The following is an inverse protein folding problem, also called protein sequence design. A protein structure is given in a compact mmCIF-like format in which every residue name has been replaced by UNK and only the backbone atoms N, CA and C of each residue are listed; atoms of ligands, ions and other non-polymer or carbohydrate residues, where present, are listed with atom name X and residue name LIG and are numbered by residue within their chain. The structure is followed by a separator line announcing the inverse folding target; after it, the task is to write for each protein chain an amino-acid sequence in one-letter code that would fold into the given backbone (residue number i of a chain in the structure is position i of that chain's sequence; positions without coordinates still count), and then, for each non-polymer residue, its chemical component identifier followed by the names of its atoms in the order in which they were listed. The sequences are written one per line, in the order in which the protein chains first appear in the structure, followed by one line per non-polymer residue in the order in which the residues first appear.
data_IF_331936649998
#
_entry.id   IF_331936649998
#
_cell.length_a   1.000
_cell.length_b   1.000
_cell.length_c   1.000
_cell.angle_alpha   90.00
_cell.angle_beta   90.00
_cell.angle_gamma   90.00
#
_symmetry.space_group_name_H-M   'P 1'
#
loop_
_entity.id
_entity.type
_entity.pdbx_description
1 polymer ?
#
# COMPACT_ATOMS: atom_id res chain seq x y z
N UNK A 1 -5.20 2.43 -4.65
CA UNK A 1 -4.88 3.41 -3.50
C UNK A 1 -5.44 4.52 -3.01
N UNK A 2 -6.11 4.35 -1.42
CA UNK A 2 -6.90 5.52 -1.24
C UNK A 2 -6.40 6.85 -1.55
N UNK A 3 -7.38 7.56 -2.08
CA UNK A 3 -7.28 9.19 -2.29
C UNK A 3 -6.68 9.79 -1.06
N UNK A 4 -6.82 9.30 0.28
CA UNK A 4 -6.20 9.96 1.55
C UNK A 4 -5.22 10.18 1.46
N UNK A 5 -4.17 8.49 1.44
CA UNK A 5 -2.76 8.21 1.40
C UNK A 5 -2.48 9.17 0.26
N UNK A 6 -2.46 9.07 -0.91
CA UNK A 6 -1.89 9.83 -2.28
C UNK A 6 -2.07 11.10 -2.07
N UNK A 7 -2.92 11.87 -1.20
CA UNK A 7 -2.77 13.12 -0.79
C UNK A 7 -1.89 14.08 0.37
N UNK A 8 -2.32 12.97 1.26
CA UNK A 8 -1.10 13.06 2.24
C UNK A 8 0.76 13.01 1.81
N UNK A 9 0.81 12.24 0.92
CA UNK A 9 2.12 11.60 0.09
C UNK A 9 2.56 12.53 -0.79
N UNK A 10 1.23 12.94 -1.50
CA UNK A 10 1.52 14.80 -2.21
C UNK A 10 2.06 15.55 -1.37
N UNK A 11 2.08 15.73 -0.39
CA UNK A 11 2.15 17.30 0.51
C UNK A 11 3.10 16.87 1.44
N UNK A 12 3.15 15.94 2.12
CA UNK A 12 4.00 15.59 3.23
C UNK A 12 5.35 14.45 2.85
N UNK A 13 4.96 13.94 1.58
CA UNK A 13 6.20 12.91 0.85
C UNK A 13 7.46 13.09 0.93
N UNK A 14 7.77 14.46 1.09
CA UNK A 14 9.19 15.04 1.53
C UNK A 14 9.84 14.40 2.76
N UNK A 15 8.97 14.40 3.65
CA UNK A 15 9.72 14.51 5.21
C UNK A 15 9.40 12.85 5.44
N UNK A 16 9.27 11.94 4.27
CA UNK A 16 9.28 11.00 4.71
C UNK A 16 10.71 10.31 5.25
N UNK A 17 11.39 9.69 6.16
CA UNK A 17 11.98 9.22 6.43
C UNK A 17 12.78 7.77 5.15
N UNK A 18 13.63 7.75 4.85
CA UNK A 18 14.34 6.52 4.20
C UNK A 18 14.82 5.54 5.07
N UNK A 19 14.68 4.53 4.65
CA UNK A 19 15.48 3.56 5.27
C UNK A 19 15.25 3.37 7.60
N UNK A 20 13.89 3.48 7.47
CA UNK A 20 13.31 4.11 9.05
C UNK A 20 13.48 2.83 9.68
N UNK A 21 13.34 1.79 9.80
CA UNK A 21 13.75 0.79 9.97
C UNK A 21 15.40 0.67 10.92
N UNK A 22 16.12 0.98 10.04
CA UNK A 22 17.70 1.54 10.28
C UNK A 22 17.75 2.42 12.08
N UNK A 23 16.82 3.37 11.38
CA UNK A 23 17.23 4.49 12.58
C UNK A 23 16.40 4.03 13.95
N UNK A 24 15.20 3.23 13.99
CA UNK A 24 14.88 2.78 14.90
C UNK A 24 15.60 1.50 15.69
N UNK A 25 16.54 0.94 14.66
CA UNK A 25 17.27 -0.02 15.39
C UNK A 25 18.75 0.32 16.22
N UNK A 26 19.09 1.79 15.14
CA UNK A 26 20.16 2.54 16.40
C UNK A 26 19.48 3.03 17.43
N UNK A 27 18.33 2.99 18.01
CA UNK A 27 17.16 3.94 18.78
C UNK A 27 17.45 2.64 19.64
N UNK A 28 17.22 1.66 19.30
CA UNK A 28 17.46 0.35 20.21
C UNK A 28 18.92 0.15 21.14
N UNK A 29 20.16 0.01 20.18
CA UNK A 29 21.34 0.10 20.43
C UNK A 29 21.26 1.29 21.89
N UNK A 30 20.87 2.19 21.77
CA UNK A 30 20.69 3.02 22.70
C UNK A 30 19.76 3.10 23.65
N UNK A 31 18.87 2.20 23.51
CA UNK A 31 17.93 1.79 24.82
C UNK A 31 18.55 0.75 25.42
N UNK A 32 19.37 0.23 24.91
CA UNK A 32 20.24 -1.03 25.72
C UNK A 32 21.41 -0.34 26.27
N UNK A 33 22.17 0.59 26.08
CA UNK A 33 22.86 1.56 26.66
C UNK A 33 22.42 1.57 27.95
N UNK A 34 21.28 2.58 28.10
CA UNK A 34 20.18 3.02 28.85
C UNK A 34 19.48 2.45 30.05
N UNK A 35 19.35 0.93 29.35
CA UNK A 35 19.47 -0.28 30.15
C UNK A 35 20.35 -1.02 31.08
N UNK A 36 21.38 -0.38 30.34
CA UNK A 36 22.89 -1.22 31.17
C UNK A 36 23.15 -0.15 32.39
N UNK A 37 22.66 1.19 32.42
CA UNK A 37 22.83 2.03 32.96
C UNK A 37 21.43 2.23 34.30
N UNK A 38 20.71 1.37 34.37
CA UNK A 38 19.42 1.52 35.23
C UNK A 38 18.47 2.63 34.71
N UNK A 39 18.82 3.38 33.28
CA UNK A 39 18.18 5.00 33.17
C UNK A 39 16.61 4.72 31.87
N UNK A 40 16.37 3.23 31.88
CA UNK A 40 15.22 3.09 30.84
C UNK A 40 13.94 3.43 31.54
N UNK A 41 14.02 3.34 32.90
CA UNK A 41 12.41 3.59 33.90
C UNK A 41 12.41 5.18 32.97
N UNK A 42 13.09 6.06 32.70
CA UNK A 42 12.76 7.32 32.85
C UNK A 42 12.37 7.22 30.75
N UNK A 43 12.76 6.55 29.86
CA UNK A 43 12.12 6.47 28.82
C UNK A 43 11.05 5.40 28.37
N UNK A 44 10.81 4.79 29.23
CA UNK A 44 9.66 3.70 28.73
C UNK A 44 8.21 4.46 29.12
N UNK A 45 7.31 3.93 28.34
CA UNK A 45 6.03 4.37 27.84
C UNK A 45 5.05 3.82 29.14
N UNK A 46 5.11 5.09 30.40
CA UNK A 46 4.60 5.00 31.83
C UNK A 46 3.50 6.16 31.68
N UNK A 47 2.14 5.77 31.43
CA UNK A 47 0.94 6.99 31.78
C UNK A 47 0.72 7.70 32.97
N UNK A 48 1.36 6.90 34.00
CA UNK A 48 1.50 8.15 35.13
C UNK A 48 2.29 8.82 35.20
N UNK A 49 3.30 8.42 35.28
CA UNK A 49 4.26 9.64 35.06
C UNK A 49 4.15 10.64 33.65
N UNK A 50 3.69 10.27 32.89
CA UNK A 50 2.89 11.46 31.54
C UNK A 50 2.20 12.19 32.51
N UNK A 51 0.84 11.87 32.91
CA UNK A 51 0.25 12.91 33.64
C UNK A 51 0.90 13.81 34.67
N UNK A 52 1.44 13.21 35.20
CA UNK A 52 2.71 13.71 35.90
C UNK A 52 3.55 14.91 35.39
N UNK A 53 3.67 15.09 33.99
CA UNK A 53 4.99 16.30 33.14
C UNK A 53 5.90 15.03 32.64
N UNK A 54 5.83 14.03 32.49
CA UNK A 54 7.14 13.43 31.71
C UNK A 54 6.62 13.14 30.09
N UNK A 55 6.29 14.19 29.32
CA UNK A 55 5.59 14.14 28.23
C UNK A 55 6.65 13.65 27.08
N UNK A 56 7.67 13.66 27.03
CA UNK A 56 8.65 12.92 26.44
C UNK A 56 8.86 11.35 26.17
N UNK A 57 8.03 10.47 27.13
CA UNK A 57 7.65 8.92 27.50
C UNK A 57 6.86 8.77 26.67
N UNK A 58 6.01 10.27 25.64
CA UNK A 58 4.99 9.40 24.37
C UNK A 58 6.26 9.36 23.03
N UNK A 59 7.62 9.62 23.18
CA UNK A 59 8.06 9.60 22.18
C UNK A 59 9.57 8.38 22.18
N UNK A 60 9.79 8.83 23.48
CA UNK A 60 11.23 7.82 23.90
C UNK A 60 10.85 6.10 23.76
N UNK A 61 9.69 5.81 24.08
CA UNK A 61 9.42 4.59 24.33
C UNK A 61 9.78 3.82 23.54
N UNK A 62 9.83 4.49 22.13
CA UNK A 62 10.43 3.60 20.79
C UNK A 62 11.71 3.10 21.02
N UNK A 63 12.84 3.86 21.57
CA UNK A 63 13.98 3.73 21.52
C UNK A 63 14.01 2.39 22.87
N UNK A 64 12.70 2.00 23.90
CA UNK A 64 13.35 0.37 24.54
C UNK A 64 12.97 -0.14 23.67
N UNK A 65 14.26 -1.13 24.10
CA UNK A 65 14.25 -2.46 23.10
C UNK A 65 13.07 -3.59 24.08
N UNK A 66 12.82 -4.76 22.84
CA UNK A 66 11.57 -5.62 22.69
C UNK A 66 11.72 -6.40 23.57
N UNK A 67 13.61 -6.90 23.89
CA UNK A 67 13.45 -7.95 25.04
C UNK A 67 14.91 -7.58 26.02
N UNK A 68 14.94 -8.00 26.74
CA UNK A 68 16.44 -7.85 27.53
C UNK A 68 17.92 -8.53 27.37
N UNK A 69 17.40 -9.96 26.38
CA UNK A 69 18.85 -10.55 26.11
C UNK A 69 19.51 -10.06 24.84
N UNK A 70 20.61 -9.36 25.14
CA UNK A 70 21.00 -8.64 23.90
C UNK A 70 21.05 -9.49 22.64
N UNK A 71 21.87 -11.21 22.71
CA UNK A 71 21.91 -12.11 21.53
C UNK A 71 20.16 -12.23 20.74
N UNK A 72 19.48 -12.42 21.70
CA UNK A 72 17.86 -12.74 20.75
C UNK A 72 17.40 -11.39 20.26
N UNK A 73 18.12 -9.44 20.88
CA UNK A 73 17.57 -9.17 20.03
C UNK A 73 18.46 -8.39 19.25
N UNK A 74 19.50 -9.03 18.95
CA UNK A 74 20.58 -9.11 17.83
C UNK A 74 19.94 -9.49 16.96
N UNK A 75 19.18 -10.59 16.73
CA UNK A 75 19.02 -11.84 15.77
C UNK A 75 17.64 -11.11 15.70
N UNK A 76 16.73 -10.81 16.42
CA UNK A 76 15.32 -10.37 16.19
C UNK A 76 15.48 -8.96 15.29
N UNK A 77 16.60 -7.88 15.28
CA UNK A 77 16.63 -6.58 15.03
C UNK A 77 16.93 -6.94 13.28
N UNK A 78 17.90 -8.00 13.24
CA UNK A 78 18.60 -8.02 12.08
C UNK A 78 17.27 -8.90 11.07
N UNK A 79 16.88 -9.77 11.46
CA UNK A 79 15.35 -10.06 10.91
C UNK A 79 14.50 -9.05 10.95
N UNK A 80 13.76 -8.13 11.38
CA UNK A 80 13.02 -7.32 11.83
C UNK A 80 13.66 -5.79 10.67
N UNK A 81 15.07 -5.85 10.65
CA UNK A 81 15.53 -4.55 9.75
C UNK A 81 15.27 -5.48 7.62
N UNK A 82 15.37 -6.66 8.06
CA UNK A 82 14.71 -7.29 6.65
C UNK A 82 13.72 -7.01 5.90
N UNK A 83 12.72 -7.04 7.28
CA UNK A 83 10.78 -7.14 6.81
C UNK A 83 11.03 -6.06 6.50
N UNK A 84 11.52 -4.79 7.43
CA UNK A 84 11.19 -3.60 7.58
C UNK A 84 11.69 -2.77 5.91
N UNK A 85 12.75 -3.12 5.68
CA UNK A 85 13.53 -2.82 4.32
C UNK A 85 12.66 -3.74 3.01
N UNK A 86 12.19 -4.82 3.04
CA UNK A 86 11.53 -5.42 1.82
C UNK A 86 10.04 -4.37 1.89
N UNK A 87 9.28 -4.23 3.39
CA UNK A 87 7.86 -3.66 3.32
C UNK A 87 8.21 -1.90 2.50
N UNK A 88 9.28 -1.11 2.90
CA UNK A 88 9.57 0.09 2.58
C UNK A 88 9.86 0.18 1.17
N UNK A 89 10.31 -0.82 0.42
CA UNK A 89 10.63 -0.72 -0.89
C UNK A 89 9.32 -1.56 -1.81
N UNK A 90 8.49 -2.08 -1.12
CA UNK A 90 7.36 -2.35 -1.78
C UNK A 90 5.97 -1.44 -1.82
N UNK A 91 5.81 -1.17 -0.49
CA UNK A 91 4.47 0.13 -0.50
C UNK A 91 5.41 1.67 -0.56
N UNK A 92 6.47 1.72 -0.93
CA UNK A 92 7.15 3.17 -0.62
C UNK A 92 7.71 3.52 0.57
N UNK A 93 8.79 4.46 0.96
CA UNK A 93 8.91 5.45 1.97
C UNK A 93 7.82 5.79 3.11
N UNK A 94 7.19 6.74 2.15
CA UNK A 94 6.11 7.43 2.52
C UNK A 94 4.95 6.55 3.58
N UNK A 95 4.82 5.37 2.39
CA UNK A 95 3.89 4.89 3.33
C UNK A 95 3.68 3.94 4.43
N UNK A 96 4.76 3.32 4.32
CA UNK A 96 5.82 2.53 5.22
C UNK A 96 5.90 3.60 6.83
N UNK A 97 6.37 4.52 6.43
CA UNK A 97 6.64 5.73 7.61
C UNK A 97 5.27 5.89 8.24
N UNK A 98 4.25 6.03 7.27
CA UNK A 98 2.96 6.07 7.74
C UNK A 98 2.57 5.27 8.47
N UNK A 99 2.79 3.99 8.41
CA UNK A 99 2.43 2.58 8.85
C UNK A 99 2.83 2.68 10.24
N UNK A 100 4.26 2.98 10.51
CA UNK A 100 5.28 2.80 11.96
C UNK A 100 4.42 3.58 12.97
N UNK A 101 4.61 4.92 12.38
CA UNK A 101 4.04 6.24 12.65
C UNK A 101 2.62 5.75 13.82
N UNK A 102 2.34 5.02 12.50
CA UNK A 102 0.19 4.80 12.96
C UNK A 102 0.24 3.88 13.97
N UNK A 103 1.70 2.81 13.80
CA UNK A 103 1.29 1.93 15.17
C UNK A 103 1.77 2.58 16.59
N UNK A 104 2.76 3.64 16.18
CA UNK A 104 3.35 3.99 17.37
C UNK A 104 1.93 4.75 17.72
N UNK A 105 1.61 5.66 17.43
CA UNK A 105 0.00 6.81 18.02
C UNK A 105 -0.93 5.94 18.35
N UNK A 106 -1.20 4.62 17.81
CA UNK A 106 -2.19 3.79 18.44
C UNK A 106 -1.72 3.15 19.59
N UNK A 107 -0.31 2.59 19.49
CA UNK A 107 0.21 2.11 20.76
C UNK A 107 0.21 2.99 22.14
N UNK A 108 0.06 4.31 21.96
CA UNK A 108 0.26 5.16 22.84
C UNK A 108 -1.15 5.34 23.56
N UNK A 109 -2.27 5.52 22.62
CA UNK A 109 -3.56 6.07 22.63
C UNK A 109 -4.08 4.93 23.10
N UNK A 110 -3.81 3.39 22.90
CA UNK A 110 -3.95 2.17 23.79
C UNK A 110 -3.57 2.56 24.89
N UNK A 111 -2.21 2.92 25.31
CA UNK A 111 -2.11 3.11 26.55
C UNK A 111 -2.53 3.63 27.61
N UNK A 112 -3.05 5.10 27.40
CA UNK A 112 -3.24 6.20 28.29
C UNK A 112 -4.80 6.29 28.01
N UNK A 113 -5.44 5.29 27.07
CA UNK A 113 -6.81 4.88 27.44
C UNK A 113 -6.86 3.80 28.37
N UNK A 114 -6.17 3.02 28.19
CA UNK A 114 -6.14 1.70 29.05
C UNK A 114 -5.77 2.00 30.83
N UNK A 115 -5.00 3.17 30.96
CA UNK A 115 -4.29 3.34 32.38
C UNK A 115 -5.70 4.76 32.69
N UNK A 116 -6.77 5.40 32.21
CA UNK A 116 -7.71 5.86 32.53
C UNK A 116 -9.04 5.11 33.26
N UNK A 117 -9.45 3.96 31.89
CA UNK A 117 -10.06 2.95 32.39
C UNK A 117 -9.81 2.31 33.53
N UNK A 118 -8.80 1.76 33.52
CA UNK A 118 -7.99 1.02 34.61
C UNK A 118 -8.21 1.50 36.03
N UNK A 119 -7.75 2.90 36.00
CA UNK A 119 -8.35 4.11 36.98
C UNK A 119 -9.63 4.25 37.66
N UNK A 120 -10.48 3.90 36.66
CA UNK A 120 -11.92 4.50 36.55
C UNK A 120 -12.82 3.77 37.56
N UNK A 121 -12.37 1.98 37.10
CA UNK A 121 -12.53 0.48 37.96
C UNK A 121 -11.78 0.75 39.37
N UNK A 122 -10.91 1.62 39.53
CA UNK A 122 -10.45 0.76 40.75
C UNK A 122 -9.16 -0.06 40.82
N UNK A 123 -8.97 -0.30 39.42
CA UNK A 123 -8.38 -1.91 39.49
C UNK A 123 -7.18 -2.13 39.88
N UNK A 124 -5.87 -0.92 40.05
CA UNK A 124 -5.14 -0.77 41.12
C UNK A 124 -4.34 0.22 41.24
N UNK A 125 -3.65 0.72 42.05
CA UNK A 125 -2.91 2.15 42.20
C UNK A 125 -2.40 2.81 41.22
N UNK A 126 -2.63 3.81 40.40
CA UNK A 126 -1.80 4.61 39.42
C UNK A 126 -0.72 4.59 39.03
N UNK A 127 0.11 4.05 40.48
CA UNK A 127 1.42 3.54 40.14
C UNK A 127 1.71 2.46 39.39
N UNK A 128 0.97 1.29 40.07
CA UNK A 128 1.53 -0.14 39.60
C UNK A 128 0.80 -0.34 37.97
N UNK A 129 -0.33 0.82 37.76
CA UNK A 129 -0.96 0.67 36.43
C UNK A 129 0.16 0.92 35.48
N UNK A 130 0.63 2.04 35.83
CA UNK A 130 1.88 3.19 35.05
C UNK A 130 2.74 2.43 34.37
N UNK A 131 3.13 1.18 36.02
CA UNK A 131 4.39 0.27 35.82
C UNK A 131 4.06 -1.03 34.62
N UNK A 132 3.18 -1.68 35.04
CA UNK A 132 2.82 -2.30 34.29
C UNK A 132 2.22 -2.07 32.48
N UNK A 133 1.47 -1.22 32.23
CA UNK A 133 1.39 -0.62 31.09
C UNK A 133 3.26 -0.10 30.69
N UNK A 134 3.68 -0.42 31.30
CA UNK A 134 5.26 0.60 30.60
C UNK A 134 5.87 -0.96 30.38
N UNK A 135 5.61 -2.28 31.44
CA UNK A 135 6.64 -3.02 30.60
C UNK A 135 5.77 -4.26 29.68
N UNK A 136 4.30 -3.80 29.30
CA UNK A 136 3.29 -4.48 27.89
C UNK A 136 3.44 -3.77 27.04
N UNK A 137 3.08 -2.25 27.10
CA UNK A 137 3.48 -1.32 25.85
C UNK A 137 4.33 -1.09 25.24
N UNK A 138 5.44 -2.32 24.70
CA UNK A 138 7.01 -1.86 23.44
C UNK A 138 6.65 -1.94 22.73
N UNK A 139 7.75 -2.05 21.84
CA UNK A 139 7.82 -1.78 20.67
C UNK A 139 7.61 -3.50 19.85
N UNK A 140 8.08 -4.03 20.91
CA UNK A 140 7.35 -5.82 20.60
C UNK A 140 6.35 -5.83 19.74
N UNK A 141 5.35 -5.44 19.95
CA UNK A 141 3.98 -4.72 19.40
C UNK A 141 4.12 -4.50 17.64
N UNK A 142 4.49 -3.30 17.55
CA UNK A 142 5.20 -2.96 16.40
C UNK A 142 5.73 -3.76 15.40
N UNK A 143 7.17 -4.44 16.34
CA UNK A 143 7.64 -5.11 15.19
C UNK A 143 6.28 -6.53 15.10
N UNK A 144 5.77 -6.69 15.64
CA UNK A 144 4.48 -7.74 15.34
C UNK A 144 3.63 -7.20 14.48
N UNK A 145 3.27 -5.91 14.27
CA UNK A 145 2.57 -5.77 12.82
C UNK A 145 3.02 -5.68 11.83
N UNK A 146 4.32 -5.54 12.00
CA UNK A 146 5.69 -5.34 10.99
C UNK A 146 5.43 -7.24 10.54
N UNK A 147 5.83 -7.93 11.41
CA UNK A 147 5.29 -9.39 10.30
C UNK A 147 4.40 -9.92 9.87
N UNK A 148 3.43 -9.38 10.69
CA UNK A 148 2.12 -9.86 9.99
C UNK A 148 1.90 -9.61 8.43
N UNK A 149 2.36 -8.03 8.31
CA UNK A 149 2.33 -7.08 7.22
C UNK A 149 2.83 -7.75 6.28
N UNK A 150 4.45 -7.97 6.52
CA UNK A 150 5.00 -9.07 5.80
C UNK A 150 4.89 -10.32 5.34
N UNK A 151 3.88 -11.18 6.26
CA UNK A 151 3.65 -12.22 6.08
C UNK A 151 2.43 -12.55 4.91
N UNK A 152 1.68 -11.24 5.13
CA UNK A 152 0.49 -11.44 4.15
C UNK A 152 1.08 -10.81 2.81
N UNK A 153 1.80 -10.28 2.40
CA UNK A 153 2.42 -10.22 1.02
C UNK A 153 3.30 -10.90 0.87
N UNK A 154 4.16 -11.58 1.36
CA UNK A 154 5.29 -13.31 1.24
C UNK A 154 4.81 -13.89 1.85
N UNK A 155 3.92 -14.80 1.28
CA UNK A 155 3.16 -16.01 2.33
C UNK A 155 4.23 -17.33 2.10
N UNK A 156 4.70 -16.97 0.99
CA UNK A 156 5.83 -18.35 0.67
C UNK A 156 7.20 -18.19 0.66
N UNK A 157 7.35 -16.74 0.99
CA UNK A 157 8.60 -16.89 1.29
C UNK A 157 8.94 -17.44 2.51
N UNK A 158 10.38 -18.30 2.89
CA UNK A 158 11.01 -19.22 3.57
C UNK A 158 11.77 -18.49 4.32
N UNK A 159 11.96 -18.38 5.96
CA UNK A 159 12.69 -17.45 6.89
C UNK A 159 13.67 -18.99 7.26
N UNK A 160 14.98 -19.11 7.77
CA UNK A 160 15.68 -19.88 8.25
C UNK A 160 15.22 -19.97 9.99
N UNK A 161 14.55 -20.20 10.33
CA UNK A 161 14.11 -20.54 11.83
C UNK A 161 15.63 -21.22 12.50
N UNK A 162 16.02 -20.50 13.77
CA UNK A 162 17.67 -20.98 14.09
C UNK A 162 18.55 -21.37 13.08
N UNK A 163 18.54 -20.60 11.79
CA UNK A 163 19.62 -20.91 10.66
C UNK A 163 19.77 -22.63 10.13
N UNK A 164 18.88 -22.93 10.99
CA UNK A 164 18.62 -24.86 10.39
C UNK A 164 17.43 -24.59 9.20
N UNK A 165 16.51 -24.38 10.21
CA UNK A 165 14.68 -24.94 9.44
C UNK A 165 13.96 -23.80 8.71
N UNK A 166 14.07 -24.20 7.35
CA UNK A 166 13.44 -23.56 6.16
C UNK A 166 11.70 -23.49 6.99
N UNK A 167 11.36 -22.18 7.07
CA UNK A 167 9.21 -22.48 7.59
C UNK A 167 9.32 -21.26 6.89
N UNK A 168 7.90 -21.31 6.26
CA UNK A 168 7.15 -20.36 5.43
C UNK A 168 6.51 -19.59 6.07
N UNK A 169 6.40 -18.32 5.63
CA UNK A 169 6.07 -16.77 6.39
C UNK A 169 4.90 -17.12 7.22
N UNK A 170 3.81 -17.85 6.32
CA UNK A 170 2.56 -17.91 6.51
C UNK A 170 2.37 -19.11 7.68
N UNK A 171 3.08 -19.94 8.08
CA UNK A 171 3.12 -20.44 9.35
C UNK A 171 3.68 -19.98 10.26
N UNK A 172 4.50 -19.34 10.62
CA UNK A 172 4.94 -18.84 11.70
C UNK A 172 3.64 -17.38 11.66
N UNK A 173 3.39 -17.11 10.69
CA UNK A 173 1.82 -16.05 10.99
C UNK A 173 0.74 -16.68 11.90
N UNK A 174 0.46 -18.16 11.44
CA UNK A 174 -0.48 -19.33 11.99
C UNK A 174 -0.24 -18.92 13.57
N UNK A 175 1.04 -20.05 14.09
CA UNK A 175 1.88 -20.48 14.98
C UNK A 175 1.55 -18.97 15.96
N UNK A 176 1.91 -17.42 15.10
CA UNK A 176 1.81 -15.99 16.21
C UNK A 176 0.51 -16.02 16.21
N UNK A 177 -0.78 -16.10 15.56
CA UNK A 177 -1.96 -15.82 15.49
C UNK A 177 -2.38 -16.82 16.85
N UNK A 178 -1.90 -17.88 17.07
CA UNK A 178 -2.73 -19.04 18.22
C UNK A 178 -2.19 -18.49 19.26
N UNK A 179 -0.64 -18.07 19.37
CA UNK A 179 -0.56 -18.01 20.61
C UNK A 179 -1.15 -16.61 20.77
N UNK A 180 -1.27 -15.45 20.52
CA UNK A 180 -2.04 -14.24 20.61
C UNK A 180 -3.38 -14.72 20.77
N UNK A 181 -3.91 -15.57 20.43
CA UNK A 181 -5.10 -15.57 20.64
C UNK A 181 -5.56 -16.53 22.09
N UNK A 182 -4.53 -17.19 21.99
CA UNK A 182 -4.58 -18.01 23.50
C UNK A 182 -4.06 -16.81 24.89
N UNK A 183 -3.18 -15.98 24.41
CA UNK A 183 -2.97 -15.17 25.60
C UNK A 183 -4.23 -13.99 25.54
N UNK A 184 -5.32 -13.77 24.32
CA UNK A 184 -6.07 -13.05 24.52
C UNK A 184 -7.13 -13.60 25.51
N UNK A 185 -7.33 -14.50 25.46
CA UNK A 185 -8.50 -15.57 26.59
C UNK A 185 -7.70 -15.78 27.80
N UNK A 186 -6.09 -15.95 28.01
CA UNK A 186 -5.78 -16.19 29.18
C UNK A 186 -5.12 -15.16 30.25
N UNK A 187 -4.77 -14.52 29.08
CA UNK A 187 -3.73 -13.56 29.61
C UNK A 187 -3.96 -11.91 30.40
N UNK A 188 -3.51 -11.09 31.03
CA UNK A 188 -3.95 -10.13 31.58
C UNK A 188 -4.72 -8.84 30.57
N UNK A 189 -6.05 -7.75 31.61
CA UNK A 189 -6.17 -6.88 30.51
C UNK A 189 -4.82 -5.76 29.75
N UNK A 190 -4.18 -5.88 30.13
CA UNK A 190 -2.31 -5.24 29.85
C UNK A 190 -2.15 -6.16 28.17
N UNK A 191 -2.18 -7.17 28.01
CA UNK A 191 -1.61 -7.92 27.43
C UNK A 191 -2.86 -7.71 26.20
N UNK A 192 -4.17 -8.17 26.48
CA UNK A 192 -5.59 -8.44 25.76
C UNK A 192 -5.13 -6.74 24.90
N UNK A 193 -5.34 -5.80 25.57
CA UNK A 193 -5.23 -4.71 24.98
C UNK A 193 -3.82 -3.99 24.14
N UNK A 194 -2.95 -4.64 24.59
CA UNK A 194 -1.77 -4.77 23.33
C UNK A 194 -1.82 -5.52 22.54
N UNK A 195 -1.95 -6.62 22.36
CA UNK A 195 -2.11 -7.33 21.20
C UNK A 195 -3.55 -6.93 20.51
N UNK A 196 -4.55 -5.91 20.82
CA UNK A 196 -5.48 -5.82 20.26
C UNK A 196 -5.22 -4.53 18.97
N UNK A 197 -4.20 -3.54 19.64
CA UNK A 197 -3.85 -1.98 19.22
C UNK A 197 -2.94 -2.85 18.29
N UNK A 198 -1.96 -3.84 18.51
CA UNK A 198 -1.08 -4.20 17.49
C UNK A 198 -1.68 -4.94 15.96
N UNK A 199 -2.59 -5.60 16.41
CA UNK A 199 -3.86 -6.10 15.04
C UNK A 199 -4.62 -4.72 14.65
N UNK A 200 -4.81 -3.83 15.43
CA UNK A 200 -5.50 -2.90 14.73
C UNK A 200 -4.88 -1.81 13.89
N UNK A 201 -3.88 -1.92 13.94
CA UNK A 201 -2.71 -1.31 13.30
C UNK A 201 -2.48 -1.98 11.90
N UNK A 202 -2.32 -3.11 12.41
CA UNK A 202 -2.46 -3.99 10.65
C UNK A 202 -3.63 -3.87 10.10
N UNK A 203 -4.39 -4.29 10.67
CA UNK A 203 -6.01 -4.29 10.08
C UNK A 203 -6.30 -3.25 9.35
N UNK A 204 -6.25 -1.67 10.09
CA UNK A 204 -6.57 -0.20 9.15
C UNK A 204 -5.44 -0.36 8.46
N UNK A 205 -3.93 -0.41 8.34
CA UNK A 205 -3.16 -0.29 7.20
C UNK A 205 -3.39 -1.38 5.96
N UNK A 206 -3.84 -2.50 6.27
CA UNK A 206 -4.45 -3.57 5.19
C UNK A 206 -5.09 -2.76 4.90
N UNK A 207 -6.54 -2.66 5.18
CA UNK A 207 -7.83 -2.28 4.42
C UNK A 207 -7.67 -0.21 3.65
N UNK A 208 -6.71 -0.06 4.61
CA UNK A 208 -6.47 1.30 4.14
C UNK A 208 -5.14 1.26 2.76
N UNK A 209 -4.56 -0.08 2.26
CA UNK A 209 -3.78 -0.28 0.75
C UNK A 209 -4.88 -0.90 0.20
N UNK A 210 -5.28 -1.93 0.60
CA UNK A 210 -6.22 -2.77 0.14
C UNK A 210 -7.44 -1.89 -0.77
N UNK A 211 -7.08 -1.93 -2.44
CA UNK A 211 -8.03 -0.85 -3.14
C UNK A 211 -8.86 -1.44 -3.24
N UNK A 212 -9.93 -1.14 -2.40
CA UNK A 212 -11.67 -1.13 -2.40
C UNK A 212 -11.80 0.09 -3.82
N UNK A 213 -11.52 0.07 -5.06
CA UNK A 213 -11.71 0.61 -6.23
C UNK A 213 -11.38 0.13 -7.62
N UNK A 214 -11.92 -1.05 -7.31
CA UNK A 214 -12.26 -1.94 -8.73
C UNK A 214 -12.42 -0.82 -9.92
N UNK A 215 -13.61 0.05 -9.48
CA UNK A 215 -13.60 0.75 -10.79
C UNK A 215 -13.97 2.13 -9.90
N UNK A 216 -13.74 3.61 -10.18
CA UNK A 216 -13.94 4.55 -9.96
C UNK A 216 -15.14 5.08 -10.35
N UNK A 217 -16.68 5.43 -9.95
CA UNK A 217 -17.49 5.86 -10.71
C UNK A 217 -16.97 6.94 -11.97
N UNK A 218 -16.56 7.96 -11.67
CA UNK A 218 -15.75 8.53 -12.65
C UNK A 218 -15.09 8.05 -13.98
N UNK A 219 -14.20 7.03 -13.51
CA UNK A 219 -13.61 6.54 -14.39
C UNK A 219 -14.73 5.10 -15.30
N UNK A 220 -15.85 4.97 -14.71
CA UNK A 220 -17.16 4.46 -15.74
C UNK A 220 -18.09 5.37 -16.70
N UNK A 221 -18.00 6.27 -16.02
CA UNK A 221 -18.58 7.84 -16.91
C UNK A 221 -17.76 8.18 -17.90
N UNK A 222 -15.86 8.34 -17.63
CA UNK A 222 -15.27 8.31 -18.59
C UNK A 222 -15.23 7.67 -19.80
N UNK A 223 -15.08 6.72 -19.61
CA UNK A 223 -15.03 5.26 -20.19
C UNK A 223 -16.38 5.25 -21.12
N UNK A 224 -17.71 5.13 -20.51
CA UNK A 224 -19.00 5.31 -20.88
C UNK A 224 -19.12 6.32 -22.10
N UNK A 225 -18.56 7.36 -21.58
CA UNK A 225 -18.88 8.35 -22.39
C UNK A 225 -17.99 9.07 -23.70
N UNK A 226 -16.63 8.21 -23.61
CA UNK A 226 -15.78 8.19 -24.60
C UNK A 226 -16.13 7.23 -25.63
N UNK A 227 -16.99 6.08 -25.22
CA UNK A 227 -17.48 4.98 -25.84
C UNK A 227 -18.34 5.31 -26.34
N UNK A 228 -19.41 6.65 -25.92
CA UNK A 228 -20.69 6.87 -26.71
C UNK A 228 -20.22 7.77 -27.62
N UNK A 229 -19.76 8.59 -27.00
CA UNK A 229 -19.05 9.22 -28.35
C UNK A 229 -17.60 8.89 -29.48
N UNK A 230 -17.20 7.76 -29.43
CA UNK A 230 -16.40 6.84 -30.60
C UNK A 230 -17.99 5.98 -31.04
N UNK A 231 -19.13 5.93 -30.79
CA UNK A 231 -20.15 5.22 -31.12
C UNK A 231 -21.08 6.06 -32.12
N UNK A 232 -20.64 7.76 -31.56
CA UNK A 232 -21.38 8.97 -32.36
C UNK A 232 -20.43 9.37 -33.51
N UNK A 233 -19.43 8.90 -33.06
CA UNK A 233 -18.45 9.71 -34.25
C UNK A 233 -18.81 8.29 -35.48
N UNK A 234 -18.56 6.99 -35.05
CA UNK A 234 -18.65 6.29 -36.14
C UNK A 234 -19.98 6.10 -36.79
N UNK A 235 -21.06 6.58 -36.43
CA UNK A 235 -22.75 6.93 -36.69
C UNK A 235 -22.69 8.72 -37.68
N UNK A 236 -21.72 9.20 -37.08
CA UNK A 236 -21.67 10.19 -37.94
C UNK A 236 -20.27 10.01 -39.46
N UNK A 237 -19.76 9.33 -39.40
CA UNK A 237 -18.80 8.50 -40.58
C UNK A 237 -19.94 8.02 -41.30
N UNK A 238 -20.98 7.59 -40.76
CA UNK A 238 -22.64 6.98 -41.51
C UNK A 238 -23.00 8.10 -42.11
N UNK A 239 -23.23 9.30 -41.39
CA UNK A 239 -24.26 10.42 -42.15
C UNK A 239 -23.21 11.22 -43.32
N UNK A 240 -22.27 11.50 -42.86
CA UNK A 240 -21.45 12.19 -44.04
C UNK A 240 -21.26 10.94 -45.47
N UNK A 241 -22.44 10.63 -45.87
CA UNK A 241 -22.19 10.23 -47.68
C UNK A 241 -21.14 9.32 -48.04
N UNK A 242 -20.68 8.42 -47.29
CA UNK A 242 -20.18 7.40 -47.63
C UNK A 242 -20.52 5.77 -46.72
N UNK A 243 -21.78 5.76 -46.50
CA UNK A 243 -22.48 4.15 -46.70
C UNK A 243 -22.59 3.36 -47.98
N UNK A 244 -22.11 2.36 -47.89
CA UNK A 244 -22.03 1.49 -48.85
C UNK A 244 -23.15 0.25 -48.16
N UNK A 245 -24.43 0.39 -48.48
CA UNK A 245 -25.11 -0.92 -48.03
C UNK A 245 -25.38 -1.72 -48.08
N UNK A 246 -25.60 -3.05 -46.80
CA UNK A 246 -25.28 -4.56 -46.72
C UNK A 246 -23.83 -5.10 -46.35
N UNK A 247 -24.21 -4.48 -44.95
CA UNK A 247 -23.37 -5.44 -43.99
C UNK A 247 -21.68 -5.97 -44.46
N UNK A 248 -21.02 -4.90 -45.18
CA UNK A 248 -19.61 -4.95 -45.42
C UNK A 248 -19.15 -4.14 -44.54
N UNK A 249 -18.07 -4.52 -43.94
CA UNK A 249 -16.95 -4.46 -43.04
C UNK A 249 -16.20 -2.77 -44.11
N UNK A 250 -15.56 -2.54 -43.23
CA UNK A 250 -15.43 -0.39 -43.77
C UNK A 250 -13.99 -0.94 -45.18
N UNK A 251 -14.07 -0.81 -45.85
CA UNK A 251 -13.26 -0.63 -47.37
C UNK A 251 -12.14 0.91 -47.32
N UNK A 252 -11.16 0.88 -47.34
CA UNK A 252 -10.56 1.92 -46.62
C UNK A 252 -10.04 2.44 -48.50
N UNK A 253 -10.14 1.82 -49.87
CA UNK A 253 -9.91 2.62 -50.08
C UNK A 253 -11.26 2.55 -51.31
N UNK A 254 -11.53 3.42 -52.06
CA UNK A 254 -12.32 3.34 -53.34
C UNK A 254 -11.76 4.35 -54.54
N UNK A 255 -12.28 3.43 -55.74
CA UNK A 255 -11.88 4.78 -56.93
C UNK A 255 -12.94 5.64 -57.17
N UNK A 256 -12.43 6.62 -57.59
CA UNK A 256 -13.08 8.05 -58.05
C UNK A 256 -13.54 8.06 -59.12
N UNK A 257 -13.54 7.31 -59.62
CA UNK A 257 -14.13 6.84 -61.38
C UNK A 257 -15.52 5.71 -61.21
N UNK A 258 -14.99 4.64 -61.27
CA UNK A 258 -15.45 3.44 -61.62
C UNK A 258 -16.41 3.03 -60.11
N UNK A 259 -15.87 3.51 -58.91
CA UNK A 259 -16.27 2.99 -57.62
C UNK A 259 -15.86 1.71 -57.19
N UNK A 260 -15.12 0.90 -57.96
CA UNK A 260 -14.29 -0.08 -57.22
C UNK A 260 -13.81 -0.35 -56.27
N UNK A 261 -13.59 -1.10 -55.14
CA UNK A 261 -13.30 -0.93 -53.31
C UNK A 261 -11.98 -2.06 -53.76
N UNK A 262 -11.31 -2.22 -52.79
CA UNK A 262 -10.45 -3.28 -52.39
C UNK A 262 -10.96 -4.17 -52.67
N UNK A 263 -12.18 -5.19 -52.42
CA UNK A 263 -13.07 -6.22 -52.61
C UNK A 263 -13.14 -6.67 -53.49
N UNK A 264 -13.55 -5.69 -54.54
CA UNK A 264 -13.60 -6.09 -56.46
C UNK A 264 -12.51 -6.55 -56.66
N UNK A 265 -11.69 -7.20 -56.68
CA UNK A 265 -10.49 -8.42 -56.56
C UNK A 265 -9.02 -7.72 -56.08
N UNK A 266 -8.62 -9.03 -55.98
CA UNK A 266 -7.15 -8.82 -54.96
C UNK A 266 -5.65 -8.10 -55.75
N UNK A 267 -5.94 -7.65 -56.89
CA UNK A 267 -5.10 -7.09 -57.84
C UNK A 267 -5.12 -5.99 -58.11
N UNK A 268 -5.99 -4.93 -56.96
CA UNK A 268 -6.60 -3.51 -57.53
C UNK A 268 -5.76 -3.09 -56.67
N UNK A 269 -4.76 -2.21 -57.12
CA UNK A 269 -4.13 -1.14 -56.25
C UNK A 269 -4.79 0.11 -56.37
N UNK A 270 -5.16 1.03 -55.29
CA UNK A 270 -5.58 2.40 -55.28
C UNK A 270 -4.51 3.29 -55.23
N UNK A 271 -3.96 4.29 -55.67
CA UNK A 271 -3.54 5.20 -55.38
C UNK A 271 -3.78 6.65 -56.05
N UNK A 272 -3.02 7.78 -55.16
CA UNK A 272 -3.87 9.25 -55.47
C UNK A 272 -2.88 10.03 -56.64
N UNK A 273 -3.77 10.34 -57.27
CA UNK A 273 -3.04 11.75 -58.55
C UNK A 273 -2.35 13.18 -57.91
N UNK A 274 -1.03 13.20 -57.89
CA UNK A 274 -0.24 14.51 -57.08
C UNK A 274 -0.93 15.65 -57.79
N UNK A 275 -1.62 15.38 -58.79
CA UNK A 275 -1.73 16.75 -59.91
C UNK A 275 -3.65 16.96 -59.41
N UNK A 276 -4.19 16.17 -59.13
CA UNK A 276 -5.33 16.58 -58.76
C UNK A 276 -5.49 16.95 -57.06
N UNK A 277 -6.62 18.33 -57.04
CA UNK A 277 -7.27 19.41 -56.26
C UNK A 277 -8.07 17.93 -55.52
N UNK A 278 -7.48 17.68 -54.02
CA UNK A 278 -8.22 16.33 -53.10
C UNK A 278 -7.72 15.09 -53.21
N UNK A 279 -8.01 15.14 -52.00
CA UNK A 279 -8.17 13.14 -51.72
C UNK A 279 -8.67 12.21 -52.26
N UNK A 280 -8.93 12.51 -53.88
CA UNK A 280 -9.25 11.38 -54.71
C UNK A 280 -8.09 10.04 -55.30
N UNK A 281 -8.63 9.21 -54.80
CA UNK A 281 -7.71 7.78 -54.78
C UNK A 281 -8.65 6.74 -56.52
N UNK A 282 -7.33 6.22 -57.10
CA UNK A 282 -7.99 6.09 -58.40
C UNK A 282 -7.01 4.66 -58.54
N UNK A 283 -8.43 3.74 -59.33
CA UNK A 283 -7.69 2.48 -59.38
C UNK A 283 -6.47 2.71 -60.39
N UNK A 284 -5.49 1.58 -60.66
CA UNK A 284 -4.79 1.40 -61.58
C UNK A 284 -5.07 1.40 -63.15
N UNK A 285 -6.08 0.98 -63.17
CA UNK A 285 -6.70 0.99 -64.51
C UNK A 285 -7.13 2.63 -65.20
N UNK A 286 -7.42 3.36 -63.82
CA UNK A 286 -8.06 4.89 -63.81
C UNK A 286 -7.16 5.51 -63.22
N UNK A 287 -5.88 5.39 -63.08
CA UNK A 287 -4.83 6.37 -62.26
C UNK A 287 -4.58 7.12 -63.53
N UNK A 288 -4.15 6.89 -64.81
CA UNK A 288 -3.46 7.07 -65.70
C UNK A 288 -4.48 8.10 -66.71
N UNK A 289 -6.09 7.86 -66.58
CA UNK A 289 -6.67 7.70 -67.87
C UNK A 289 -7.81 9.00 -67.09
N UNK A 290 -7.77 9.43 -66.30
CA UNK A 290 -8.83 10.59 -65.63
C UNK A 290 -8.37 11.77 -66.00
N UNK A 291 -9.70 12.43 -66.24
CA UNK A 291 -9.21 13.97 -65.91
C UNK A 291 -8.69 14.68 -64.97
N UNK A 292 -7.87 15.30 -64.75
CA UNK A 292 -7.75 15.98 -63.26
C UNK A 292 -8.50 16.71 -62.97
N UNK A 293 -9.12 16.79 -61.72
CA UNK A 293 -9.84 17.66 -61.14
C UNK A 293 -9.15 19.00 -60.41
N UNK A 294 -9.26 20.22 -61.04
CA UNK A 294 -8.14 21.41 -60.90
C UNK A 294 -9.17 21.87 -59.41
#
# INVERSE_FOLDING_TARGET
MTGLLNKLERKFGKYAITNLSLYIIIGYAIGYLLQATGSIEFICLNPNKIVQGQIWRIITWVLVPPTVNLLTTIIMLYFYYQLGAVLERTWGTFKFNVYIISGIILTVIGAISLYYILLAVDYASAERIGIDISIWFNTFYINLSIFLAFATLYPNMQVLLFFVIPVKMKWMAYVYLVINLYQFFDGDIYVKVAIVMSLLNFFIFFFSTRDYKRVSPKEFYRRKAFRDAMNQAGSRSAADGYSTARGGAITKHKCAICGRTERDGDNLEFRFCSKCNGNYEYCNEHLFTHKHVM
#
